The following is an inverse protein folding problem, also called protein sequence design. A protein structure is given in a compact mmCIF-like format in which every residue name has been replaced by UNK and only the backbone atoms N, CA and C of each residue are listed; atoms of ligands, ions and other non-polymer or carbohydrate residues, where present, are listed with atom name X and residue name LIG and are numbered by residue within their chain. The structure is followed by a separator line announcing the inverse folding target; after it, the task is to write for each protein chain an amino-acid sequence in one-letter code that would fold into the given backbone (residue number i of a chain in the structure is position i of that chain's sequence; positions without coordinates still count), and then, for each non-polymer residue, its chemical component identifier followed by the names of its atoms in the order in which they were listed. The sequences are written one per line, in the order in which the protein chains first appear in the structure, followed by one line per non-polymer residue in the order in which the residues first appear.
data_IF_618300057004
#
_entry.id   IF_618300057004
#
_cell.length_a   1.000
_cell.length_b   1.000
_cell.length_c   1.000
_cell.angle_alpha   90.00
_cell.angle_beta   90.00
_cell.angle_gamma   90.00
#
_symmetry.space_group_name_H-M   'P 1'
#
loop_
_entity.id
_entity.type
_entity.pdbx_description
1 polymer ?
#
# COMPACT_ATOMS: atom_id res chain seq x y z
N UNK A 1 -23.51 -16.49 6.78
CA UNK A 1 -23.02 -15.53 5.85
C UNK A 1 -21.79 -15.65 4.61
N UNK A 2 -21.74 -16.10 3.05
CA UNK A 2 -20.87 -16.62 2.68
C UNK A 2 -19.45 -15.84 2.89
N UNK A 3 -18.29 -16.37 3.30
CA UNK A 3 -17.21 -15.56 2.77
C UNK A 3 -16.89 -15.13 1.30
N UNK A 4 -16.60 -14.02 1.28
CA UNK A 4 -16.32 -13.27 -0.21
C UNK A 4 -15.11 -13.83 -0.35
N UNK A 5 -14.57 -14.00 -1.61
CA UNK A 5 -12.76 -14.44 -1.48
C UNK A 5 -12.66 -13.23 -1.55
N UNK A 6 -10.91 -12.80 -1.70
CA UNK A 6 -10.01 -11.20 -1.97
C UNK A 6 -9.60 -12.19 -3.51
N UNK A 7 -9.74 -11.18 -4.32
CA UNK A 7 -9.79 -10.86 -6.18
C UNK A 7 -8.18 -10.03 -6.55
N UNK A 8 -7.38 -10.44 -7.17
CA UNK A 8 -6.43 -9.44 -7.76
C UNK A 8 -6.78 -8.25 -8.52
N UNK A 9 -6.40 -7.09 -8.49
CA UNK A 9 -6.94 -5.78 -9.47
C UNK A 9 -6.89 -6.20 -10.78
N UNK A 10 -6.26 -6.85 -11.27
CA UNK A 10 -5.79 -7.31 -12.44
C UNK A 10 -7.03 -8.23 -13.08
N UNK A 11 -7.51 -9.52 -12.29
CA UNK A 11 -8.80 -9.55 -12.05
C UNK A 11 -9.72 -8.98 -13.50
N UNK A 12 -9.40 -7.62 -12.56
CA UNK A 12 -10.75 -7.27 -12.89
C UNK A 12 -10.45 -6.23 -14.16
N UNK A 13 -9.29 -6.73 -14.48
CA UNK A 13 -8.60 -5.76 -15.63
C UNK A 13 -7.54 -4.04 -15.42
N UNK A 14 -7.64 -3.91 -14.12
CA UNK A 14 -7.21 -3.04 -13.34
C UNK A 14 -5.82 -2.88 -12.97
N UNK A 15 -5.31 -1.77 -13.27
CA UNK A 15 -3.45 -1.63 -13.12
C UNK A 15 -3.43 -0.31 -11.69
N UNK A 16 -1.91 -0.31 -11.65
CA UNK A 16 -2.04 0.83 -10.83
C UNK A 16 -2.55 2.41 -10.79
N UNK A 17 -2.49 1.93 -11.91
CA UNK A 17 -3.10 3.41 -12.22
C UNK A 17 -4.62 3.68 -12.23
N UNK A 18 -5.24 2.34 -12.66
CA UNK A 18 -6.59 2.31 -12.06
C UNK A 18 -7.38 2.83 -10.51
N UNK A 19 -6.05 1.78 -10.10
CA UNK A 19 -6.18 2.25 -8.40
C UNK A 19 -6.26 3.60 -7.63
N UNK A 20 -4.75 4.20 -8.59
CA UNK A 20 -4.57 5.84 -8.23
C UNK A 20 -5.97 6.64 -8.80
N UNK A 21 -6.18 6.48 -9.76
CA UNK A 21 -7.66 7.29 -10.28
C UNK A 21 -8.97 7.00 -9.21
N UNK A 22 -8.94 6.17 -8.52
CA UNK A 22 -10.45 5.64 -7.68
C UNK A 22 -9.95 5.78 -6.51
N UNK A 23 -8.75 6.04 -5.79
CA UNK A 23 -7.86 7.09 -4.77
C UNK A 23 -8.28 8.39 -5.00
N UNK A 24 -7.94 9.12 -5.73
CA UNK A 24 -8.38 10.53 -6.35
C UNK A 24 -9.62 11.07 -6.63
N UNK A 25 -10.35 10.28 -6.75
CA UNK A 25 -11.99 10.53 -6.74
C UNK A 25 -12.85 10.33 -5.33
N UNK A 26 -12.44 9.33 -4.87
CA UNK A 26 -12.81 8.81 -3.04
C UNK A 26 -11.95 8.71 -2.16
N UNK A 27 -10.97 9.62 -1.91
CA UNK A 27 -9.99 9.76 -1.01
C UNK A 27 -11.19 10.25 0.08
N UNK A 28 -11.75 10.85 0.55
CA UNK A 28 -12.85 11.31 1.61
C UNK A 28 -13.40 10.06 2.36
N UNK A 29 -13.47 9.42 1.10
CA UNK A 29 -14.64 7.92 1.53
C UNK A 29 -13.60 7.16 2.09
N UNK A 30 -12.68 6.94 1.53
CA UNK A 30 -11.13 6.36 2.00
C UNK A 30 -10.46 6.53 3.43
N UNK A 31 -10.56 7.84 3.39
CA UNK A 31 -9.77 8.50 4.97
C UNK A 31 -10.70 8.94 5.71
N UNK A 32 -11.72 8.44 5.77
CA UNK A 32 -12.90 9.33 6.83
C UNK A 32 -12.44 10.06 8.25
N UNK A 33 -11.39 9.73 8.72
CA UNK A 33 -10.68 10.34 9.92
C UNK A 33 -9.81 10.79 9.98
N UNK A 34 -9.06 10.95 8.76
CA UNK A 34 -7.98 12.37 8.30
C UNK A 34 -8.71 13.54 7.05
N UNK A 35 -9.99 13.00 6.62
CA UNK A 35 -10.27 14.27 5.68
C UNK A 35 -9.21 14.98 5.33
N UNK A 36 -9.16 14.12 4.22
CA UNK A 36 -7.89 15.16 3.02
C UNK A 36 -8.20 16.31 1.99
N UNK A 37 -7.50 17.00 1.98
CA UNK A 37 -7.46 17.51 0.84
C UNK A 37 -6.47 17.44 -0.24
N UNK A 38 -7.16 17.32 -1.03
CA UNK A 38 -5.69 16.66 -2.57
C UNK A 38 -4.91 17.61 -2.55
N UNK A 39 -3.64 17.58 -3.20
CA UNK A 39 -2.93 18.69 -3.86
C UNK A 39 -2.45 18.52 -4.96
N UNK A 40 -2.36 16.82 -5.41
CA UNK A 40 -1.78 16.50 -6.69
C UNK A 40 -1.93 14.65 -6.70
N UNK A 41 -2.28 15.01 -8.31
CA UNK A 41 -1.99 13.36 -8.85
C UNK A 41 -0.72 13.59 -9.56
N UNK A 42 -0.04 12.39 -10.05
CA UNK A 42 1.16 11.64 -10.63
C UNK A 42 0.30 11.58 -12.36
N UNK A 43 0.88 12.15 -12.92
CA UNK A 43 0.57 12.11 -14.88
C UNK A 43 1.79 12.00 -15.08
N UNK A 44 2.93 11.53 -15.12
CA UNK A 44 3.73 11.75 -15.41
C UNK A 44 4.72 10.79 -15.12
N UNK A 45 6.14 9.48 -15.66
CA UNK A 45 6.93 8.59 -15.28
C UNK A 45 7.93 9.43 -14.69
N UNK A 46 7.56 10.37 -13.97
CA UNK A 46 8.92 10.42 -13.31
C UNK A 46 8.83 10.41 -11.89
N UNK A 47 9.68 10.90 -10.93
CA UNK A 47 9.97 10.06 -9.38
C UNK A 47 9.13 11.08 -8.64
N UNK A 48 8.09 11.10 -8.82
CA UNK A 48 6.71 11.98 -8.17
C UNK A 48 5.79 10.88 -6.98
N UNK A 49 5.57 11.10 -5.84
CA UNK A 49 4.25 10.70 -5.37
C UNK A 49 3.47 10.36 -6.28
N UNK A 50 2.65 8.93 -6.02
CA UNK A 50 1.34 8.64 -7.03
C UNK A 50 0.10 9.81 -6.25
N UNK A 51 0.35 10.18 -5.46
CA UNK A 51 -0.54 11.13 -4.70
C UNK A 51 -0.20 11.92 -3.58
N UNK A 52 -0.66 13.16 -3.52
CA UNK A 52 -0.46 14.29 -2.17
C UNK A 52 -1.63 14.81 -1.51
N UNK A 53 -1.60 14.92 -0.50
CA UNK A 53 -2.85 15.89 0.19
C UNK A 53 -2.18 16.52 1.77
N UNK A 54 -3.28 17.46 2.13
CA UNK A 54 -3.16 17.96 3.40
C UNK A 54 -4.27 17.12 4.47
N UNK A 55 -4.30 17.23 5.47
CA UNK A 55 -5.36 17.17 6.52
C UNK A 55 -5.53 18.57 7.34
N UNK A 56 -6.06 18.28 7.92
CA UNK A 56 -6.90 19.35 9.00
C UNK A 56 -5.82 20.24 9.66
N UNK A 57 -4.55 19.65 10.33
CA UNK A 57 -3.75 20.00 10.62
C UNK A 57 -2.60 21.03 10.15
N UNK A 58 -2.81 20.88 8.65
CA UNK A 58 -1.85 20.93 7.42
C UNK A 58 -0.69 20.10 7.23
N UNK A 59 -0.61 18.83 7.89
CA UNK A 59 0.26 17.91 7.18
C UNK A 59 0.28 17.32 6.10
N UNK A 60 1.42 17.29 5.52
CA UNK A 60 1.09 16.25 4.08
C UNK A 60 1.59 15.40 4.02
N UNK A 61 0.45 14.59 3.32
CA UNK A 61 0.14 13.08 3.12
C UNK A 61 1.29 12.90 1.74
N UNK A 62 1.96 11.83 1.86
CA UNK A 62 2.53 11.47 0.19
C UNK A 62 2.39 10.01 0.03
N UNK A 63 1.88 9.74 -0.88
CA UNK A 63 0.87 8.70 -1.27
C UNK A 63 2.21 7.67 -2.04
N UNK A 64 2.61 6.45 -1.79
CA UNK A 64 2.66 5.62 -2.68
C UNK A 64 1.67 4.36 -2.82
N UNK A 65 1.63 4.06 -4.20
CA UNK A 65 0.31 2.83 -4.57
C UNK A 65 1.26 2.06 -5.17
N UNK A 66 0.94 0.71 -4.78
CA UNK A 66 1.26 -0.46 -5.21
C UNK A 66 0.18 -1.55 -6.08
N UNK A 67 -0.14 -1.75 -7.22
CA UNK A 67 -0.77 -2.60 -7.57
C UNK A 67 -0.86 -4.61 -7.15
N UNK A 68 0.05 -4.77 -6.49
CA UNK A 68 1.19 -5.82 -5.95
C UNK A 68 1.70 -5.57 -4.19
N UNK A 69 1.75 -6.75 -4.00
CA UNK A 69 2.85 -6.66 -2.49
C UNK A 69 3.59 -5.71 -2.69
N UNK A 70 3.82 -4.75 -1.59
CA UNK A 70 4.75 -4.04 -1.40
C UNK A 70 6.48 -4.69 -0.84
N UNK A 71 7.43 -4.21 -1.24
CA UNK A 71 8.64 -4.27 -1.47
C UNK A 71 9.31 -3.31 -0.17
N UNK A 72 10.82 -3.28 0.73
CA UNK A 72 10.91 -2.53 1.27
C UNK A 72 11.77 -1.64 0.51
N UNK A 73 11.89 -1.76 -0.94
CA UNK A 73 12.02 -0.31 -2.08
C UNK A 73 11.40 0.22 -1.83
N UNK A 74 10.16 0.04 -1.88
CA UNK A 74 8.71 0.62 -2.13
C UNK A 74 8.66 1.22 -1.24
N UNK A 75 9.08 1.32 0.18
CA UNK A 75 9.15 2.53 1.46
C UNK A 75 10.19 3.15 1.43
N UNK A 76 11.26 2.77 0.88
CA UNK A 76 12.40 3.78 0.58
C UNK A 76 12.10 4.49 -0.78
N UNK A 77 11.53 4.21 -1.29
CA UNK A 77 10.57 5.56 -2.25
C UNK A 77 9.62 6.45 -1.76
N UNK A 78 9.15 6.12 -0.78
CA UNK A 78 8.18 7.18 -0.20
C UNK A 78 8.52 8.10 0.39
N UNK A 79 9.64 7.69 1.32
CA UNK A 79 10.60 8.26 2.47
C UNK A 79 11.78 9.14 1.61
N UNK A 80 12.08 8.52 0.21
CA UNK A 80 12.95 9.63 -0.49
C UNK A 80 11.79 10.70 -1.24
N UNK A 81 10.61 10.73 -1.22
CA UNK A 81 9.54 12.21 -1.81
C UNK A 81 9.65 12.81 -0.44
N UNK A 82 9.49 12.42 0.92
CA UNK A 82 10.13 12.92 2.08
C UNK A 82 10.64 13.93 2.07
N UNK A 83 11.68 13.72 1.16
CA UNK A 83 13.45 14.72 1.43
C UNK A 83 13.09 15.63 0.12
N UNK A 84 12.38 14.95 -0.89
CA UNK A 84 12.09 16.07 -1.40
C UNK A 84 10.91 17.15 -1.41
N UNK A 85 10.19 16.66 -1.31
CA UNK A 85 8.63 17.43 -1.10
C UNK A 85 8.60 17.88 0.47
N UNK A 86 9.12 17.61 1.34
CA UNK A 86 8.95 17.91 2.88
C UNK A 86 10.06 18.78 3.32
N UNK A 87 10.19 19.56 2.51
CA UNK A 87 10.92 21.21 2.03
C UNK A 87 10.17 21.72 1.72
N UNK A 88 8.60 21.93 0.77
CA UNK A 88 8.23 22.78 -0.15
C UNK A 88 7.23 23.69 1.27
N UNK A 89 7.30 24.97 0.50
CA UNK A 89 6.36 25.86 1.37
C UNK A 89 5.46 26.13 1.07
N UNK A 90 4.39 26.59 1.57
CA UNK A 90 3.08 27.54 1.03
C UNK A 90 2.76 27.62 0.10
N UNK A 91 3.35 28.67 -0.64
CA UNK A 91 3.44 28.46 -2.18
C UNK A 91 3.98 27.31 -3.35
N UNK A 92 4.19 26.55 -3.13
CA UNK A 92 4.15 25.18 -4.00
C UNK A 92 3.29 24.48 -3.94
N UNK A 93 2.99 23.94 -2.59
CA UNK A 93 2.00 23.48 -2.31
C UNK A 93 0.36 23.93 -2.44
N UNK A 94 0.22 25.53 -2.63
CA UNK A 94 -0.83 26.03 -3.44
C UNK A 94 -0.65 26.37 -4.83
N UNK A 95 0.47 26.48 -5.48
CA UNK A 95 0.35 25.83 -6.97
C UNK A 95 0.25 24.82 -7.07
N UNK A 96 0.89 23.40 -6.69
CA UNK A 96 -0.13 21.80 -6.74
C UNK A 96 -1.53 21.92 -6.64
N UNK A 97 -2.00 22.66 -5.20
CA UNK A 97 -3.48 22.66 -6.04
C UNK A 97 -4.43 22.80 -6.67
N UNK A 98 -4.22 24.19 -6.47
CA UNK A 98 -4.53 25.18 -7.87
C UNK A 98 -4.28 24.22 -9.39
N UNK A 99 -3.14 23.75 -9.92
CA UNK A 99 -2.77 22.99 -11.06
C UNK A 99 -3.80 21.62 -10.74
N UNK A 100 -4.10 21.15 -9.71
CA UNK A 100 -4.72 19.56 -9.62
C UNK A 100 -6.37 19.74 -9.44
N UNK A 101 -6.70 20.36 -8.60
CA UNK A 101 -7.58 20.68 -7.91
C UNK A 101 -8.73 21.78 -8.29
N UNK A 102 -8.07 22.96 -8.21
CA UNK A 102 -9.47 24.00 -8.13
C UNK A 102 -8.31 25.55 -8.66
N UNK A 103 -8.21 26.00 -9.45
CA UNK A 103 -7.42 27.52 -10.02
C UNK A 103 -8.21 28.33 -9.69
N UNK A 104 -9.25 28.43 -8.90
CA UNK A 104 -9.84 29.31 -8.59
C UNK A 104 -9.99 30.08 -7.46
N UNK A 105 -9.55 28.83 -6.42
CA UNK A 105 -9.05 29.23 -5.01
C UNK A 105 -7.79 28.66 -4.83
N UNK A 106 -7.00 29.53 -3.33
CA UNK A 106 -6.19 29.04 -3.03
C UNK A 106 -6.46 28.16 -1.85
N UNK A 107 -5.65 27.03 -2.00
CA UNK A 107 -5.31 25.74 -0.59
C UNK A 107 -5.80 26.31 0.54
N UNK A 108 -5.32 27.19 1.18
CA UNK A 108 -6.14 28.09 2.06
C UNK A 108 -7.36 28.23 2.39
N UNK A 109 -7.88 28.79 1.46
CA UNK A 109 -9.27 28.93 1.03
C UNK A 109 -9.97 27.65 1.48
N UNK A 110 -10.01 26.51 0.63
CA UNK A 110 -10.44 25.31 1.03
C UNK A 110 -9.64 24.74 1.85
N UNK A 111 -8.79 24.55 2.08
CA UNK A 111 -8.53 24.29 3.87
C UNK A 111 -9.67 24.73 4.68
N UNK A 112 -9.78 26.01 5.01
CA UNK A 112 -10.89 26.53 6.11
C UNK A 112 -12.24 26.19 5.59
N UNK A 113 -12.61 26.34 4.28
CA UNK A 113 -14.02 26.14 3.83
C UNK A 113 -14.15 24.31 3.87
N UNK A 114 -13.43 23.70 4.26
CA UNK A 114 -13.80 22.32 4.37
C UNK A 114 -13.52 21.57 5.92
N UNK A 115 -12.46 22.27 7.22
CA UNK A 115 -12.00 22.07 8.06
C UNK A 115 -12.81 23.40 9.16
N UNK A 116 -12.89 24.35 8.64
CA UNK A 116 -13.69 25.08 9.78
C UNK A 116 -12.64 25.46 10.10
N UNK A 117 -11.26 25.63 10.07
CA UNK A 117 -9.71 25.90 10.94
C UNK A 117 -9.30 26.88 9.95
N UNK A 118 -8.42 28.12 10.65
CA UNK A 118 -7.78 29.17 9.82
C UNK A 118 -6.18 28.22 10.11
N UNK A 119 -5.61 28.09 9.12
CA UNK A 119 -3.86 28.22 9.44
C UNK A 119 -3.16 29.32 9.03
N UNK A 120 -2.17 29.55 9.36
CA UNK A 120 -1.00 30.64 8.79
C UNK A 120 -0.31 29.68 7.92
N UNK A 121 0.35 29.95 6.73
CA UNK A 121 1.04 29.73 5.72
C UNK A 121 2.16 29.00 6.27
N UNK A 122 2.82 28.98 7.18
CA UNK A 122 3.82 28.36 8.12
C UNK A 122 3.72 27.02 8.55
N UNK A 123 1.94 26.79 8.74
CA UNK A 123 1.59 25.52 9.41
C UNK A 123 1.31 24.32 8.45
N UNK A 124 1.22 24.79 7.13
CA UNK A 124 1.40 23.60 6.21
C UNK A 124 2.80 22.98 5.98
N UNK A 125 2.28 21.58 5.93
CA UNK A 125 3.73 20.85 5.57
C UNK A 125 4.81 20.85 6.67
N UNK A 126 4.59 21.30 7.97
CA UNK A 126 5.89 20.93 9.12
C UNK A 126 5.76 19.33 9.71
N UNK A 127 4.85 18.61 9.22
CA UNK A 127 4.51 17.23 9.52
C UNK A 127 4.80 16.42 8.32
N UNK A 128 5.22 15.31 7.76
CA UNK A 128 4.64 14.73 6.47
C UNK A 128 4.29 13.47 7.04
N UNK A 129 3.53 12.85 7.07
CA UNK A 129 2.91 11.52 6.97
C UNK A 129 2.67 11.15 5.43
N UNK A 130 3.68 9.66 5.62
CA UNK A 130 4.07 8.84 4.29
C UNK A 130 3.30 7.35 4.71
N UNK A 131 2.03 7.50 3.45
CA UNK A 131 1.03 6.03 3.32
C UNK A 131 1.70 5.41 2.01
N UNK A 132 1.97 3.95 2.68
CA UNK A 132 2.15 3.16 1.22
C UNK A 132 1.01 2.01 0.91
N UNK A 133 0.34 1.83 0.31
CA UNK A 133 -0.92 1.05 0.16
C UNK A 133 -0.80 0.18 -1.17
N UNK A 134 -0.76 -0.89 -0.63
CA UNK A 134 -0.55 -2.09 -1.31
C UNK A 134 -1.85 -3.03 -1.09
N UNK A 135 -1.91 -4.45 -1.76
CA UNK A 135 -2.34 -5.34 -1.50
C UNK A 135 -1.55 -6.18 -0.27
N UNK A 136 -0.73 -5.95 -0.19
CA UNK A 136 0.51 -7.05 1.01
C UNK A 136 1.48 -6.58 0.85
N UNK A 137 2.25 -6.45 2.42
CA UNK A 137 3.25 -6.24 2.37
C UNK A 137 4.04 -7.87 3.01
N UNK A 138 5.46 -7.44 2.57
CA UNK A 138 6.52 -8.70 2.55
C UNK A 138 7.18 -8.20 4.37
N UNK A 139 7.64 -9.48 4.90
CA UNK A 139 8.51 -9.00 5.96
C UNK A 139 9.19 -8.14 6.19
N UNK A 140 9.98 -7.94 5.69
CA UNK A 140 11.30 -6.74 5.24
C UNK A 140 10.42 -5.18 5.64
N UNK A 141 9.38 -5.15 4.48
CA UNK A 141 8.45 -4.22 4.57
C UNK A 141 8.06 -3.93 6.15
N UNK A 142 7.50 -4.61 6.54
CA UNK A 142 6.65 -4.43 7.99
C UNK A 142 7.84 -4.17 8.77
N UNK A 143 8.89 -5.01 9.05
CA UNK A 143 10.08 -4.90 10.15
C UNK A 143 10.21 -3.34 9.64
N UNK A 144 10.85 -2.78 8.16
CA UNK A 144 10.93 -1.53 8.19
C UNK A 144 10.34 -0.11 8.30
N UNK A 145 8.79 -0.78 8.44
CA UNK A 145 7.80 0.33 8.44
C UNK A 145 7.58 0.51 9.94
N UNK A 146 7.59 -0.94 11.11
CA UNK A 146 7.63 -0.35 12.43
C UNK A 146 8.95 -0.22 12.91
N UNK A 147 10.47 -0.11 12.14
CA UNK A 147 11.35 0.75 12.80
C UNK A 147 11.35 1.90 12.18
N UNK A 148 10.76 2.58 11.50
CA UNK A 148 10.73 4.04 11.16
C UNK A 148 9.36 4.69 12.30
N UNK A 149 8.51 3.76 12.38
CA UNK A 149 7.30 4.57 13.08
C UNK A 149 8.24 4.90 14.87
N UNK A 150 8.67 3.95 14.94
CA UNK A 150 9.70 3.92 16.28
C UNK A 150 10.56 4.76 16.61
N UNK A 151 11.32 5.36 15.46
CA UNK A 151 12.09 6.11 15.20
C UNK A 151 11.58 7.83 14.57
N UNK A 152 10.04 7.71 15.40
CA UNK A 152 9.72 8.99 14.90
C UNK A 152 8.94 9.61 13.66
N UNK A 153 9.13 8.54 12.83
CA UNK A 153 8.24 9.04 11.31
C UNK A 153 7.17 8.31 11.04
N UNK A 154 6.00 9.28 10.75
CA UNK A 154 4.51 8.76 10.66
C UNK A 154 4.58 7.84 9.25
N UNK A 155 4.73 6.62 9.26
CA UNK A 155 4.81 5.89 7.87
C UNK A 155 3.32 4.67 8.67
N UNK A 156 2.49 4.97 7.69
CA UNK A 156 1.28 4.27 7.55
C UNK A 156 0.56 3.25 6.43
N UNK A 157 1.38 2.06 6.72
CA UNK A 157 1.04 1.30 5.60
C UNK A 157 -0.77 0.68 6.03
N UNK A 158 -1.28 0.16 4.51
CA UNK A 158 -2.42 0.80 4.56
C UNK A 158 -2.37 -0.62 3.69
N UNK A 159 -3.47 -1.91 3.67
CA UNK A 159 -3.80 -2.71 2.71
C UNK A 159 -5.13 -2.43 2.25
N UNK A 160 -5.61 -2.59 0.81
CA UNK A 160 -6.55 -2.89 0.19
C UNK A 160 -6.73 -4.44 -0.49
N UNK A 161 -7.95 -4.59 0.02
CA UNK A 161 -8.58 -5.84 -0.55
C UNK A 161 -9.86 -5.72 -1.91
N UNK A 162 -9.67 -6.47 -2.65
CA UNK A 162 -10.34 -6.22 -4.13
C UNK A 162 -11.94 -7.82 -3.79
N UNK A 163 -13.07 -7.49 -3.75
CA UNK A 163 -13.44 -8.38 -3.75
C UNK A 163 -14.72 -8.19 -5.12
N UNK A 164 -15.02 -9.63 -6.00
CA UNK A 164 -15.93 -9.85 -6.22
C UNK A 164 -17.10 -9.44 -5.92
N UNK A 165 -18.04 -8.36 -6.36
CA UNK A 165 -19.44 -8.49 -5.99
C UNK A 165 -20.47 -9.48 -6.81
N UNK A 166 -21.56 -9.06 -7.10
CA UNK A 166 -22.49 -9.66 -8.02
C UNK A 166 -22.17 -9.56 -9.28
N UNK A 167 -22.83 -9.64 -10.53
CA UNK A 167 -22.71 -9.08 -12.04
C UNK A 167 -21.94 -8.18 -12.34
N UNK A 168 -20.71 -7.90 -12.49
CA UNK A 168 -19.70 -7.24 -12.54
C UNK A 168 -19.57 -5.69 -11.85
N UNK A 169 -20.02 -5.96 -10.40
CA UNK A 169 -19.62 -5.00 -9.46
C UNK A 169 -18.08 -5.93 -8.75
N UNK A 170 -17.84 -4.59 -8.88
CA UNK A 170 -16.01 -4.41 -7.71
C UNK A 170 -16.22 -4.03 -6.48
N UNK A 171 -15.58 -5.02 -5.35
CA UNK A 171 -16.23 -4.00 -3.81
C UNK A 171 -14.16 -3.63 -3.58
N UNK A 172 -13.83 -2.68 -3.21
CA UNK A 172 -12.66 -1.99 -2.99
C UNK A 172 -12.75 -1.68 -1.34
N UNK A 173 -11.80 -2.71 -0.51
CA UNK A 173 -11.72 -2.34 0.95
C UNK A 173 -10.26 -1.67 1.26
N UNK A 174 -10.33 -0.86 1.99
CA UNK A 174 -9.29 -0.34 2.70
C UNK A 174 -9.39 -0.17 3.52
N UNK A 175 -8.49 -0.43 4.49
CA UNK A 175 -7.67 -0.37 6.02
C UNK A 175 -6.69 -0.36 6.50
N UNK A 176 -6.31 0.48 7.77
CA UNK A 176 -4.73 0.73 7.77
C UNK A 176 -4.44 -0.61 8.21
N UNK A 177 -2.89 -0.98 8.06
CA UNK A 177 -2.29 -2.58 8.05
C UNK A 177 -2.07 -2.34 9.52
N UNK A 178 -2.39 -3.89 10.49
CA UNK A 178 -2.33 -4.10 11.92
C UNK A 178 -1.17 -5.49 11.31
N UNK A 179 -0.65 -5.29 12.54
CA UNK A 179 0.80 -6.28 12.43
C UNK A 179 0.00 -7.91 12.26
N UNK A 180 -1.19 -7.96 12.93
CA UNK A 180 -2.00 -9.63 12.77
C UNK A 180 -3.00 -9.72 11.67
N UNK A 181 -2.26 -8.75 10.64
CA UNK A 181 -3.94 -8.94 9.59
C UNK A 181 -2.63 -9.63 8.66
N UNK A 182 -2.96 -11.14 8.15
CA UNK A 182 -2.35 -11.56 6.69
C UNK A 182 -3.26 -10.74 5.64
N UNK A 183 -2.71 -9.74 4.78
CA UNK A 183 -3.61 -9.37 3.72
C UNK A 183 -3.75 -10.66 2.58
N UNK A 184 -3.51 -11.72 2.68
CA UNK A 184 -3.33 -13.13 2.22
C UNK A 184 -4.31 -13.68 2.26
N UNK A 185 -5.42 -13.80 3.40
CA UNK A 185 -6.28 -15.18 4.34
C UNK A 185 -7.00 -14.93 3.00
N UNK A 186 -7.50 -14.03 2.05
CA UNK A 186 -8.54 -14.53 1.48
C UNK A 186 -8.70 -14.26 -0.31
N UNK A 187 -6.98 -14.58 -0.23
CA UNK A 187 -6.74 -14.22 -2.24
C UNK A 187 -7.30 -15.44 -2.26
N UNK A 188 -8.07 -15.20 -3.96
CA UNK A 188 -8.87 -16.56 -4.69
C UNK A 188 -7.74 -17.28 -5.07
N UNK A 189 -8.11 -18.40 -5.04
CA UNK A 189 -6.61 -19.62 -5.23
C UNK A 189 -5.62 -19.23 -6.32
N UNK A 190 -4.15 -19.45 -5.68
CA UNK A 190 -3.12 -19.28 -6.77
C UNK A 190 -2.80 -20.26 -6.97
N UNK A 191 -1.51 -20.08 -8.12
CA UNK A 191 -0.28 -20.80 -8.39
C UNK A 191 0.73 -20.29 -7.67
N UNK A 192 1.35 -21.18 -7.05
CA UNK A 192 2.70 -20.55 -6.26
C UNK A 192 3.85 -21.77 -6.28
N UNK A 193 5.30 -21.41 -6.54
CA UNK A 193 6.39 -22.35 -7.09
C UNK A 193 6.96 -21.94 -5.69
N UNK A 194 7.11 -23.01 -4.50
CA UNK A 194 8.06 -22.66 -3.38
C UNK A 194 9.17 -23.58 -3.91
N UNK A 195 10.38 -22.89 -4.10
CA UNK A 195 11.50 -23.21 -4.08
C UNK A 195 12.02 -23.76 -2.97
N UNK A 196 12.54 -25.07 -3.24
CA UNK A 196 13.10 -25.79 -1.95
C UNK A 196 15.05 -26.12 -2.25
N UNK A 197 16.09 -25.76 -1.60
CA UNK A 197 17.56 -26.05 -1.88
C UNK A 197 17.53 -27.44 -1.24
N UNK A 198 17.78 -28.15 -2.44
CA UNK A 198 18.42 -29.15 -2.19
C UNK A 198 19.91 -29.58 -1.51
N UNK A 199 20.70 -28.97 -1.36
CA UNK A 199 21.67 -28.57 -0.94
C UNK A 199 21.84 -28.23 0.83
N UNK A 200 20.66 -27.73 1.16
CA UNK A 200 20.41 -27.29 2.82
C UNK A 200 19.89 -28.76 3.37
N UNK A 201 18.59 -29.09 2.36
CA UNK A 201 18.01 -30.01 3.65
C UNK A 201 16.87 -30.73 1.91
N UNK A 202 17.50 -32.29 1.84
CA UNK A 202 17.02 -32.61 1.24
C UNK A 202 15.87 -33.22 2.71
N UNK A 203 15.41 -33.83 3.06
CA UNK A 203 15.16 -33.93 4.37
C UNK A 203 13.60 -34.05 4.36
N UNK A 204 13.92 -32.29 4.42
CA UNK A 204 12.52 -31.24 3.77
C UNK A 204 11.95 -31.37 3.33
N UNK A 205 12.34 -31.13 1.73
CA UNK A 205 11.94 -31.68 0.85
C UNK A 205 11.04 -32.79 0.04
N UNK A 206 11.76 -33.94 0.96
CA UNK A 206 10.83 -35.22 1.00
C UNK A 206 10.03 -34.94 2.13
N UNK A 207 10.28 -35.02 2.92
CA UNK A 207 8.86 -35.07 4.29
C UNK A 207 7.78 -33.64 3.60
N UNK A 208 8.18 -32.80 3.22
CA UNK A 208 6.85 -32.02 2.49
C UNK A 208 6.33 -32.73 1.11
N UNK A 209 7.01 -33.11 0.67
CA UNK A 209 6.33 -34.33 -0.97
C UNK A 209 5.40 -35.46 0.02
N UNK A 210 5.92 -35.93 1.02
CA UNK A 210 5.70 -37.04 1.74
C UNK A 210 4.21 -36.77 2.70
N UNK A 211 4.33 -35.71 3.21
CA UNK A 211 3.07 -35.15 3.71
C UNK A 211 2.03 -34.14 3.17
N UNK A 212 2.33 -34.01 1.74
CA UNK A 212 1.83 -32.98 1.11
C UNK A 212 1.44 -31.84 1.83
N UNK A 213 2.45 -31.01 2.26
CA UNK A 213 2.34 -29.66 3.06
C UNK A 213 3.69 -28.96 2.20
N UNK A 214 3.52 -27.62 2.36
CA UNK A 214 4.46 -26.61 1.88
C UNK A 214 4.93 -26.06 3.08
N UNK A 215 6.42 -25.79 4.04
CA UNK A 215 6.83 -25.42 5.01
C UNK A 215 8.08 -24.48 5.20
N UNK A 216 8.07 -23.55 5.56
CA UNK A 216 8.96 -22.76 5.98
C UNK A 216 9.39 -22.66 7.07
N UNK A 217 10.84 -23.30 7.47
CA UNK A 217 11.60 -23.74 8.93
C UNK A 217 11.82 -22.46 9.40
N UNK A 218 12.50 -21.38 8.16
CA UNK A 218 13.29 -20.12 8.98
C UNK A 218 12.74 -19.00 8.67
N UNK A 219 12.92 -17.96 9.40
CA UNK A 219 12.35 -16.57 8.92
C UNK A 219 13.92 -16.30 7.97
N UNK A 220 13.64 -15.51 7.22
CA UNK A 220 12.56 -14.30 6.52
C UNK A 220 11.51 -15.32 5.99
N UNK A 221 11.20 -16.80 5.85
CA UNK A 221 10.88 -17.14 4.48
C UNK A 221 8.98 -17.44 5.14
N UNK A 222 9.12 -17.77 6.01
CA UNK A 222 8.11 -18.05 7.00
C UNK A 222 6.66 -17.34 6.74
N UNK A 223 6.61 -16.03 6.49
CA UNK A 223 5.52 -15.06 5.49
C UNK A 223 4.84 -15.21 4.36
N UNK A 224 5.85 -15.86 3.38
CA UNK A 224 5.72 -16.59 2.08
C UNK A 224 4.43 -17.61 2.09
N UNK A 225 4.60 -18.36 3.34
CA UNK A 225 4.29 -19.63 3.27
C UNK A 225 2.34 -19.00 3.93
N UNK A 226 2.38 -18.27 5.06
CA UNK A 226 1.23 -16.99 5.47
C UNK A 226 0.70 -17.02 4.25
N UNK A 227 1.02 -16.87 3.50
CA UNK A 227 0.40 -16.37 2.06
C UNK A 227 -1.16 -16.77 1.41
N UNK A 228 -0.46 -18.72 1.77
CA UNK A 228 -1.29 -19.74 1.02
C UNK A 228 -2.66 -19.29 2.07
N UNK A 229 -3.48 -20.03 0.65
CA UNK A 229 -4.91 -20.19 1.11
C UNK A 229 -5.08 -21.32 0.84
N UNK A 230 -6.35 -22.22 1.79
CA UNK A 230 -7.20 -22.94 1.48
C UNK A 230 -7.35 -23.22 -0.32
N UNK A 231 -7.03 -24.25 -1.30
CA UNK A 231 -7.63 -24.28 -2.57
C UNK A 231 -6.36 -23.71 -3.36
N UNK A 232 -5.36 -23.43 -2.78
CA UNK A 232 -4.18 -22.49 -3.93
C UNK A 232 -3.46 -24.14 -4.14
N UNK A 233 -2.75 -24.22 -5.93
CA UNK A 233 -1.92 -24.93 -6.07
C UNK A 233 -0.54 -24.67 -5.53
N UNK A 234 0.36 -25.35 -5.12
CA UNK A 234 1.70 -25.07 -4.88
C UNK A 234 2.70 -26.35 -5.35
N UNK A 235 3.76 -25.86 -6.64
CA UNK A 235 4.20 -26.11 -6.66
C UNK A 235 5.71 -26.54 -6.01
N UNK A 236 5.70 -27.65 -5.19
CA UNK A 236 7.51 -27.89 -4.90
C UNK A 236 8.70 -27.88 -5.91
N UNK A 237 9.66 -26.88 -6.18
CA UNK A 237 10.76 -26.61 -7.36
C UNK A 237 11.89 -26.74 -6.27
N UNK A 238 12.41 -28.02 -6.97
CA UNK A 238 13.92 -28.26 -5.98
C UNK A 238 15.36 -27.68 -7.11
N UNK A 239 15.77 -27.01 -6.68
CA UNK A 239 16.97 -26.20 -7.38
C UNK A 239 18.30 -26.92 -6.70
N UNK A 240 19.25 -27.01 -7.90
CA UNK A 240 20.83 -27.73 -6.95
C UNK A 240 20.41 -29.91 -7.41
N UNK A 241 19.50 -30.24 -7.94
CA UNK A 241 19.38 -31.07 -8.66
C UNK A 241 19.45 -31.18 -10.52
N UNK A 242 20.73 -31.65 -10.95
CA UNK A 242 20.91 -31.59 -12.25
C UNK A 242 20.64 -33.05 -12.47
#
# INVERSE_FOLDING_TARGET
AEKRRTERLQSFGLDERALQDILFRSLDRLFPEDELILLMQSRNWQEEPDLMAVDKAGNLFIFELKAWESHSANLLQVLRYGQLYGAMKYPELDAWFKKATDPSQSLKVAHRAKFGVELSEESFNRKQVFVVMTNGLDYRTREAAQYWRTSGLDVRPWVYRVYAGGTDEMLLEMAPFRVLDNPYEDIAEGYYILNTNASNTQEDHDDMLAQGKAAAYFDPWKYKIERLAKGDVVFLYQSGVC
#
